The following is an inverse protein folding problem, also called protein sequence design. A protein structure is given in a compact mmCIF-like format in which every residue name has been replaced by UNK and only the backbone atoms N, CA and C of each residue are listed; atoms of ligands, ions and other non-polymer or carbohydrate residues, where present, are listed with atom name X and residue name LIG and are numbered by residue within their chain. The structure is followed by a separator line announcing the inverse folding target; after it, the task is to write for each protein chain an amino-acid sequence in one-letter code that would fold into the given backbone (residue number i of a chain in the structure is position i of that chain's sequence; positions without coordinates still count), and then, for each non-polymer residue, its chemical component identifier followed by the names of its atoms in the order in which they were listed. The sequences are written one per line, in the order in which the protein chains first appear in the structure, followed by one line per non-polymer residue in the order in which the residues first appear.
data_IF_968913540551
#
_entry.id   IF_968913540551
#
_cell.length_a   1.000
_cell.length_b   1.000
_cell.length_c   1.000
_cell.angle_alpha   90.00
_cell.angle_beta   90.00
_cell.angle_gamma   90.00
#
_symmetry.space_group_name_H-M   'P 1'
#
loop_
_entity.id
_entity.type
_entity.pdbx_description
1 polymer ?
#
# COMPACT_ATOMS: atom_id res chain seq x y z
N UNK A 1 -16.39 -15.51 -5.86
CA UNK A 1 -15.37 -15.37 -5.49
C UNK A 1 -15.84 -15.11 -3.79
N UNK A 2 -15.50 -16.64 -2.92
CA UNK A 2 -16.04 -16.59 -2.06
C UNK A 2 -15.71 -15.72 -0.93
N UNK A 3 -16.34 -15.25 0.37
CA UNK A 3 -16.12 -14.71 0.96
C UNK A 3 -14.87 -15.03 2.00
N UNK A 4 -14.16 -16.36 1.73
CA UNK A 4 -13.31 -17.08 2.13
C UNK A 4 -11.49 -16.54 1.82
N UNK A 5 -12.07 -16.08 0.90
CA UNK A 5 -10.58 -15.51 -0.35
C UNK A 5 -10.27 -14.25 -0.01
N UNK A 6 -11.28 -14.12 0.77
CA UNK A 6 -11.30 -12.09 1.23
C UNK A 6 -10.73 -11.98 2.34
N UNK A 7 -10.66 -12.61 3.42
CA UNK A 7 -10.42 -12.70 4.50
C UNK A 7 -8.66 -13.14 4.60
N UNK A 8 -8.40 -14.04 3.88
CA UNK A 8 -6.60 -14.01 3.47
C UNK A 8 -5.66 -12.94 3.33
N UNK A 9 -6.55 -12.34 2.34
CA UNK A 9 -6.20 -11.01 1.67
C UNK A 9 -5.50 -9.69 3.27
N UNK A 10 -6.94 -9.97 4.29
CA UNK A 10 -6.87 -9.05 5.34
C UNK A 10 -5.83 -8.95 6.18
N UNK A 11 -5.21 -10.30 6.86
CA UNK A 11 -4.10 -10.99 7.52
C UNK A 11 -2.99 -10.08 7.36
N UNK A 12 -2.63 -9.79 6.17
CA UNK A 12 -1.52 -8.79 5.87
C UNK A 12 -1.83 -7.16 5.76
N UNK A 13 -2.95 -6.75 6.26
CA UNK A 13 -3.58 -5.19 6.01
C UNK A 13 -3.16 -4.51 7.53
N UNK A 14 -2.21 -5.27 8.12
CA UNK A 14 -2.08 -4.25 9.32
C UNK A 14 -1.40 -2.99 8.96
N UNK A 15 -1.51 -1.98 9.11
CA UNK A 15 -0.91 -0.46 8.72
C UNK A 15 0.09 -0.07 9.61
N UNK A 16 1.71 -0.95 9.22
CA UNK A 16 2.61 -0.76 9.91
C UNK A 16 3.13 -0.07 9.24
N UNK A 17 3.76 1.37 10.14
CA UNK A 17 4.77 1.98 9.62
C UNK A 17 5.65 1.86 8.42
N UNK A 18 5.49 2.47 7.43
CA UNK A 18 6.27 1.57 5.82
C UNK A 18 7.91 2.20 6.43
N UNK A 19 8.57 1.29 7.11
CA UNK A 19 10.34 1.31 7.36
C UNK A 19 10.86 0.41 8.48
N UNK A 20 10.05 -0.14 9.80
CA UNK A 20 10.08 -0.48 10.77
C UNK A 20 10.25 -2.09 10.48
N UNK A 21 9.03 -2.47 9.89
CA UNK A 21 8.69 -4.12 9.65
C UNK A 21 9.62 -4.48 8.45
N UNK A 22 10.14 -6.12 8.58
CA UNK A 22 10.15 -6.94 7.96
C UNK A 22 9.35 -6.79 6.55
N UNK A 23 9.67 -6.88 5.37
CA UNK A 23 8.83 -7.51 4.00
C UNK A 23 8.88 -8.39 4.09
N UNK A 24 7.68 -9.11 4.02
CA UNK A 24 6.71 -10.61 3.67
C UNK A 24 6.74 -11.20 2.59
N UNK A 25 6.43 -10.28 2.11
CA UNK A 25 5.58 -10.47 0.32
C UNK A 25 5.40 -9.18 -0.19
N UNK A 26 5.46 -9.11 -1.74
CA UNK A 26 5.44 -8.13 -2.39
C UNK A 26 4.27 -8.34 -3.34
N UNK A 27 3.92 -7.18 -3.91
CA UNK A 27 2.35 -7.34 -4.84
C UNK A 27 2.63 -5.81 -6.30
N UNK A 28 2.41 -6.25 -7.21
CA UNK A 28 2.58 -5.16 -8.23
C UNK A 28 2.56 -5.83 -9.39
N UNK A 29 3.37 -4.88 -10.33
CA UNK A 29 3.41 -5.54 -11.76
C UNK A 29 4.54 -6.74 -12.01
N UNK A 30 4.34 -7.40 -12.77
CA UNK A 30 5.16 -8.83 -12.82
C UNK A 30 7.13 -8.54 -13.20
N UNK A 31 7.10 -7.04 -14.34
CA UNK A 31 8.29 -6.74 -14.28
C UNK A 31 8.72 -5.98 -13.22
N UNK A 32 8.22 -5.65 -11.90
CA UNK A 32 8.60 -5.00 -10.94
C UNK A 32 8.42 -6.01 -9.76
N UNK A 33 8.13 -6.97 -9.77
CA UNK A 33 7.96 -8.49 -8.52
C UNK A 33 9.12 -8.65 -8.85
N UNK A 34 9.58 -9.20 -10.44
CA UNK A 34 11.09 -10.36 -10.69
C UNK A 34 12.01 -9.42 -10.50
N UNK A 35 12.11 -8.28 -9.75
CA UNK A 35 12.95 -7.54 -9.49
C UNK A 35 13.52 -8.19 -8.03
N UNK A 36 12.87 -8.94 -6.99
CA UNK A 36 12.59 -9.09 -6.01
C UNK A 36 12.50 -10.85 -5.63
N UNK A 37 13.07 -11.48 -4.28
CA UNK A 37 12.98 -12.89 -4.56
C UNK A 37 12.39 -12.87 -3.02
N UNK A 38 11.24 -12.11 -3.03
CA UNK A 38 10.03 -12.61 -1.84
C UNK A 38 8.86 -13.44 -2.38
N UNK A 39 7.82 -14.00 -1.69
CA UNK A 39 6.60 -13.81 -2.45
C UNK A 39 5.54 -12.98 -2.49
N UNK A 40 5.24 -13.60 -4.17
CA UNK A 40 4.45 -12.75 -4.59
C UNK A 40 3.13 -12.99 -4.97
N UNK A 41 2.45 -11.86 -3.74
CA UNK A 41 1.07 -11.04 -3.95
C UNK A 41 -0.09 -11.62 -5.43
N UNK A 42 -0.91 -12.00 -5.47
CA UNK A 42 -1.93 -12.24 -7.04
C UNK A 42 -1.94 -10.64 -7.21
N UNK A 43 -2.16 -9.69 -6.61
CA UNK A 43 -2.92 -8.15 -6.75
C UNK A 43 -1.50 -7.94 -7.19
N UNK A 44 -2.16 -7.25 -8.84
CA UNK A 44 -1.47 -6.03 -9.22
C UNK A 44 -1.44 -4.59 -8.91
N UNK A 45 -2.36 -4.26 -8.33
CA UNK A 45 -2.35 -2.78 -8.11
C UNK A 45 -3.98 -3.22 -7.03
N UNK A 46 -3.88 -1.93 -6.55
CA UNK A 46 -5.36 -1.74 -5.30
C UNK A 46 -6.52 -1.68 -6.27
N UNK A 47 -7.27 -2.66 -5.56
CA UNK A 47 -9.42 -2.93 -6.18
C UNK A 47 -9.99 -1.56 -5.22
N UNK A 48 -10.83 -0.96 -5.90
CA UNK A 48 -11.83 0.49 -4.87
C UNK A 48 -12.12 -0.62 -3.91
N UNK A 49 -12.71 -2.27 -3.72
CA UNK A 49 -13.30 -3.15 -2.80
C UNK A 49 -12.03 -2.58 -1.95
N UNK A 50 -10.94 -3.41 -2.48
CA UNK A 50 -10.05 -3.27 -1.36
C UNK A 50 -9.93 -1.99 -0.13
N UNK A 51 -10.00 -1.11 -1.42
CA UNK A 51 -9.62 0.38 -0.11
C UNK A 51 -10.73 0.82 0.78
N UNK A 52 -11.76 0.57 0.32
CA UNK A 52 -13.16 0.79 0.84
C UNK A 52 -12.83 -0.10 1.80
N UNK A 53 -12.78 -1.13 1.90
CA UNK A 53 -12.90 -2.84 3.44
C UNK A 53 -11.24 -1.86 3.64
N UNK A 54 -10.07 -1.43 3.83
CA UNK A 54 -9.39 -1.02 4.58
C UNK A 54 -9.75 0.25 4.91
N UNK A 55 -10.52 1.55 4.39
CA UNK A 55 -11.27 2.48 5.12
C UNK A 55 -12.10 2.50 5.93
N UNK A 56 -12.76 0.90 6.08
CA UNK A 56 -14.30 0.75 6.42
C UNK A 56 -14.60 1.24 8.20
N UNK A 57 -13.39 1.13 9.03
CA UNK A 57 -13.26 1.28 10.54
C UNK A 57 -13.49 3.02 10.38
N UNK A 58 -12.78 3.32 9.62
CA UNK A 58 -12.61 5.00 9.83
C UNK A 58 -13.81 5.65 9.12
N UNK A 59 -14.73 4.82 8.32
CA UNK A 59 -15.92 5.50 7.31
C UNK A 59 -16.71 5.14 8.29
N UNK A 60 -17.00 4.08 9.38
CA UNK A 60 -18.35 4.02 10.12
C UNK A 60 -18.25 4.65 11.56
N UNK A 61 -16.73 5.24 11.98
CA UNK A 61 -16.58 6.03 13.05
C UNK A 61 -17.43 7.58 13.28
N UNK A 62 -17.85 7.52 11.86
CA UNK A 62 -18.56 8.99 12.02
C UNK A 62 -17.71 10.06 12.30
N UNK A 63 -16.87 10.56 12.55
CA UNK A 63 -15.53 11.18 13.25
C UNK A 63 -15.07 12.25 11.89
N UNK A 64 -14.70 13.34 11.48
CA UNK A 64 -14.28 14.18 10.66
C UNK A 64 -12.69 13.64 10.64
N UNK A 65 -12.24 12.60 9.24
CA UNK A 65 -11.00 12.84 8.92
C UNK A 65 -9.76 14.33 9.30
N UNK A 66 -8.73 13.55 10.05
CA UNK A 66 -8.10 14.60 9.68
C UNK A 66 -7.35 14.72 8.04
N UNK A 67 -6.78 15.92 7.97
CA UNK A 67 -6.23 16.51 6.60
C UNK A 67 -5.03 15.28 6.30
N UNK A 68 -5.23 15.12 4.84
CA UNK A 68 -4.56 14.49 4.26
C UNK A 68 -2.72 14.90 3.99
N UNK A 69 -1.85 13.67 4.87
CA UNK A 69 -0.37 14.12 4.33
C UNK A 69 0.40 12.86 3.64
N UNK A 70 0.73 13.79 2.86
CA UNK A 70 0.97 12.48 1.24
C UNK A 70 2.25 12.06 1.93
N UNK A 71 1.80 10.65 2.31
CA UNK A 71 3.39 9.74 2.42
C UNK A 71 4.42 9.56 1.20
N UNK A 72 5.17 10.91 0.98
CA UNK A 72 6.12 10.59 -0.01
C UNK A 72 7.66 9.58 0.14
N UNK A 73 7.41 8.59 -0.60
CA UNK A 73 8.85 7.47 -0.50
C UNK A 73 9.60 8.25 -1.65
N UNK A 74 10.40 8.69 -0.26
CA UNK A 74 11.69 9.89 -0.50
C UNK A 74 12.61 9.30 -1.20
N UNK A 75 13.23 9.14 -2.40
CA UNK A 75 14.60 8.64 -2.83
C UNK A 75 15.51 9.99 -1.70
N UNK A 76 16.23 10.08 -1.26
CA UNK A 76 17.44 10.69 -0.44
C UNK A 76 17.49 12.11 -1.50
N UNK A 77 17.49 11.79 -2.94
CA UNK A 77 17.99 12.99 -4.05
C UNK A 77 16.61 13.64 -4.45
N UNK A 78 15.28 13.32 -4.19
CA UNK A 78 14.18 13.57 -5.16
C UNK A 78 14.26 15.74 -4.26
N UNK A 79 14.12 16.44 -5.28
CA UNK A 79 13.94 17.61 -5.54
C UNK A 79 13.13 17.75 -6.16
N UNK A 80 12.15 18.95 -6.33
CA UNK A 80 10.89 19.64 -6.77
C UNK A 80 11.33 19.79 -8.57
N UNK A 81 10.68 19.49 -9.16
CA UNK A 81 10.95 19.76 -11.04
C UNK A 81 11.72 20.90 -11.50
N UNK A 82 11.39 22.11 -10.60
CA UNK A 82 12.15 23.03 -10.84
C UNK A 82 13.71 23.25 -10.07
N UNK A 83 14.31 22.19 -9.22
CA UNK A 83 15.41 22.20 -8.50
C UNK A 83 16.16 21.05 -9.25
N UNK A 84 15.37 20.38 -10.27
CA UNK A 84 16.62 19.36 -10.88
C UNK A 84 18.13 20.15 -11.62
N UNK A 85 19.20 19.56 -11.45
CA UNK A 85 20.24 20.00 -12.32
C UNK A 85 19.57 19.54 -13.72
N UNK A 86 20.35 19.98 -14.62
CA UNK A 86 20.45 19.68 -16.13
C UNK A 86 21.08 18.53 -16.45
#
# INVERSE_FOLDING_TARGET
MAPADLAAALEHAAATSPGSAGIDAIAGSPAHTALFDYPVLTASAPTAIGLVQVALPGLLSRTPPAPLTPLYLRRPDAVELKDRKK
#
